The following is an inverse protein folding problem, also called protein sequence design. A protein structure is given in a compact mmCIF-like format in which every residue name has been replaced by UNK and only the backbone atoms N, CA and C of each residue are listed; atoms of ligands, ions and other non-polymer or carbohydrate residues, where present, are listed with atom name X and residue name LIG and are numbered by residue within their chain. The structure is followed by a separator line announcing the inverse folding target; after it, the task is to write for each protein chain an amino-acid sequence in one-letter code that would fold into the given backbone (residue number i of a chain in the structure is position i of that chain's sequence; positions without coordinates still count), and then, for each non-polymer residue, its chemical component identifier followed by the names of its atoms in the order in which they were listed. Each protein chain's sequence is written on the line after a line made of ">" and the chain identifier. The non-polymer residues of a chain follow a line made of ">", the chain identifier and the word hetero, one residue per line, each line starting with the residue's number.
data_IF_213290654193
#
_entry.id   IF_213290654193
#
_cell.length_a   1.000
_cell.length_b   1.000
_cell.length_c   1.000
_cell.angle_alpha   90.00
_cell.angle_beta   90.00
_cell.angle_gamma   90.00
#
_symmetry.space_group_name_H-M   'P 1'
#
loop_
_entity.id
_entity.type
_entity.pdbx_description
1 polymer ?
#
# COMPACT_ATOMS: atom_id res chain seq x y z
N UNK A 1 1.38 16.58 4.08
CA UNK A 1 1.01 16.66 2.05
C UNK A 1 0.91 15.29 2.74
N UNK A 2 2.18 14.21 2.70
CA UNK A 2 1.87 12.51 2.28
C UNK A 2 0.90 12.19 2.97
N UNK A 3 0.27 12.42 4.27
CA UNK A 3 -0.71 11.82 5.08
C UNK A 3 -2.48 12.26 4.44
N UNK A 4 -1.99 13.27 3.62
CA UNK A 4 -3.81 13.70 3.06
C UNK A 4 -3.59 13.10 1.46
N UNK A 5 -2.40 13.11 0.44
CA UNK A 5 -2.47 12.27 -0.38
C UNK A 5 -3.22 10.49 -0.20
N UNK A 6 -2.45 9.84 1.37
CA UNK A 6 -2.63 8.69 1.57
C UNK A 6 -4.11 8.71 2.32
N UNK A 7 -4.29 9.53 2.98
CA UNK A 7 -6.35 9.66 3.15
C UNK A 7 -7.11 9.62 2.21
N UNK A 8 -6.75 10.31 0.76
CA UNK A 8 -7.30 10.91 -0.48
C UNK A 8 -8.05 9.62 -1.18
N UNK A 9 -6.57 8.57 -1.22
CA UNK A 9 -6.61 7.34 -1.75
C UNK A 9 -6.92 6.45 -1.25
N UNK A 10 -6.63 6.30 0.33
CA UNK A 10 -6.98 4.75 1.22
C UNK A 10 -8.37 4.05 0.48
N UNK A 11 -9.41 5.13 0.84
CA UNK A 11 -11.08 4.75 0.50
C UNK A 11 -11.16 3.73 -0.83
N UNK A 12 -10.34 4.25 -2.13
CA UNK A 12 -10.34 3.77 -3.40
C UNK A 12 -9.18 2.61 -3.44
N UNK A 13 -8.21 2.17 -2.22
CA UNK A 13 -7.49 1.00 -2.47
C UNK A 13 -8.27 0.04 -1.86
N UNK A 14 -9.16 0.46 -0.36
CA UNK A 14 -10.09 -0.43 0.27
C UNK A 14 -11.34 -1.32 -0.89
N UNK A 15 -11.90 -0.19 -1.57
CA UNK A 15 -12.18 -0.52 -2.55
C UNK A 15 -12.27 -1.95 -3.46
N UNK A 16 -11.19 -1.37 -4.09
CA UNK A 16 -10.54 -2.66 -5.01
C UNK A 16 -10.22 -3.60 -4.82
N UNK A 17 -9.84 -3.45 -2.77
CA UNK A 17 -9.66 -5.18 -2.19
C UNK A 17 -10.63 -5.77 -2.24
N UNK A 18 -11.82 -5.43 -1.88
CA UNK A 18 -13.20 -6.23 -2.02
C UNK A 18 -13.52 -6.78 -2.83
N UNK A 19 -13.25 -6.06 -3.99
CA UNK A 19 -13.73 -6.73 -5.30
C UNK A 19 -12.92 -7.58 -5.62
N UNK A 20 -11.36 -7.74 -5.06
CA UNK A 20 -10.92 -8.77 -5.34
C UNK A 20 -10.13 -9.80 -4.90
N UNK A 21 -10.60 -11.28 -4.53
CA UNK A 21 -10.65 -11.88 -3.44
C UNK A 21 -9.01 -12.62 -3.29
N UNK A 22 -8.41 -12.35 -4.34
CA UNK A 22 -7.10 -12.70 -4.30
C UNK A 22 -6.26 -11.69 -4.48
N UNK A 23 -6.07 -10.40 -4.39
CA UNK A 23 -5.09 -9.17 -4.52
C UNK A 23 -3.67 -9.47 -4.38
N UNK A 24 -3.25 -8.89 -5.38
CA UNK A 24 -1.56 -8.45 -5.33
C UNK A 24 -0.98 -7.57 -5.27
N UNK A 25 -0.22 -6.94 -4.16
CA UNK A 25 0.32 -5.50 -4.53
C UNK A 25 1.08 -5.42 -4.75
N UNK A 26 1.89 -4.18 -5.36
CA UNK A 26 3.12 -3.84 -5.98
C UNK A 26 3.01 -2.31 -5.97
N UNK A 27 4.10 -2.08 -4.90
CA UNK A 27 4.57 -0.84 -4.26
C UNK A 27 6.16 -0.16 -4.73
N UNK A 28 6.28 0.67 -5.69
CA UNK A 28 7.63 1.20 -5.95
C UNK A 28 7.72 2.86 -5.74
N UNK A 29 7.78 3.06 -4.56
CA UNK A 29 8.20 5.08 -4.37
C UNK A 29 9.40 5.20 -3.31
N UNK A 30 9.14 6.24 -2.92
CA UNK A 30 10.33 6.74 -1.94
C UNK A 30 10.20 5.72 -0.79
N UNK A 31 11.31 5.74 -0.03
CA UNK A 31 11.48 4.61 0.72
C UNK A 31 10.68 5.28 2.09
N UNK A 32 10.49 6.55 2.44
CA UNK A 32 9.06 6.38 3.34
C UNK A 32 7.86 6.51 3.26
N UNK A 33 7.67 6.64 1.90
CA UNK A 33 6.22 6.32 1.48
C UNK A 33 5.54 4.70 1.50
N UNK A 34 7.12 3.98 0.69
CA UNK A 34 6.86 2.75 0.55
C UNK A 34 6.32 1.92 1.88
N UNK A 35 7.26 2.37 2.94
CA UNK A 35 7.05 1.75 4.02
C UNK A 35 5.57 2.18 5.20
N UNK A 36 5.47 3.02 4.73
CA UNK A 36 3.87 3.52 5.39
C UNK A 36 3.07 2.87 4.70
N UNK A 37 3.26 2.67 3.34
CA UNK A 37 1.69 1.97 2.34
C UNK A 37 2.41 0.65 2.79
N UNK A 38 3.22 -0.44 3.11
CA UNK A 38 3.49 -1.87 3.38
C UNK A 38 3.31 -1.62 4.48
N UNK A 39 2.90 -0.97 5.80
CA UNK A 39 2.48 -1.31 6.91
C UNK A 39 0.79 -1.31 7.00
N UNK A 40 0.59 -0.05 6.03
CA UNK A 40 -1.24 0.02 6.13
C UNK A 40 -1.90 -1.27 5.09
N UNK A 41 -1.23 -1.75 4.52
CA UNK A 41 -1.49 -2.87 3.48
C UNK A 41 -1.70 -4.32 4.38
N UNK A 42 -0.13 -4.11 4.84
CA UNK A 42 -0.31 -5.40 5.93
C UNK A 42 -0.94 -5.25 7.13
N UNK A 43 -1.11 -4.46 8.17
CA UNK A 43 -1.82 -4.07 9.41
C UNK A 43 -3.02 -3.92 9.10
N UNK A 44 -3.67 -2.82 8.16
CA UNK A 44 -4.84 -2.44 8.15
C UNK A 44 -5.71 -3.00 7.48
N UNK A 45 -5.33 -3.90 6.44
CA UNK A 45 -6.12 -4.35 5.20
C UNK A 45 -5.78 -6.01 4.97
N UNK A 46 -4.96 -6.34 5.87
CA UNK A 46 -4.20 -7.94 6.22
C UNK A 46 -3.97 -8.74 4.99
N UNK A 47 -3.18 -8.15 3.91
CA UNK A 47 -2.44 -8.68 2.60
C UNK A 47 -1.79 -9.63 3.40
N UNK A 48 -1.63 -10.58 2.64
CA UNK A 48 -0.12 -11.76 3.18
C UNK A 48 1.16 -11.27 2.82
N UNK A 49 2.63 -11.16 3.18
CA UNK A 49 3.87 -10.75 2.88
C UNK A 49 3.81 -11.25 1.26
N UNK A 50 3.32 -12.67 0.87
CA UNK A 50 3.51 -13.46 -0.11
C UNK A 50 2.80 -12.61 -1.16
N UNK A 51 1.71 -11.92 -0.86
CA UNK A 51 1.21 -11.88 -1.79
C UNK A 51 1.30 -9.90 -2.15
N UNK A 52 2.41 -9.63 -1.86
CA UNK A 52 3.01 -7.84 -1.82
C UNK A 52 4.13 -8.73 -2.31
N UNK A 53 4.74 -7.32 -3.11
CA UNK A 53 6.47 -6.43 -3.47
C UNK A 53 6.25 -5.48 -3.38
N UNK A 54 7.70 -5.01 -2.29
CA UNK A 54 7.52 -3.44 -1.87
C UNK A 54 8.99 -2.90 -2.19
N UNK A 55 9.39 -1.86 -2.56
CA UNK A 55 10.60 -1.62 -3.11
C UNK A 55 10.84 0.45 -3.12
N UNK A 56 11.12 0.70 -1.53
CA UNK A 56 11.28 2.00 -1.61
C UNK A 56 12.60 2.01 -3.07
N UNK A 57 11.86 2.98 -4.17
CA UNK A 57 12.37 2.62 -5.56
C UNK A 57 13.66 4.35 -5.32
N UNK A 58 13.39 4.80 -4.43
CA UNK A 58 14.48 6.62 -4.23
C UNK A 58 14.43 6.85 -2.77
N UNK A 59 15.01 7.85 -2.56
CA UNK A 59 15.29 7.86 -0.95
C UNK A 59 15.34 9.60 -1.21
N UNK A 60 13.78 10.01 -0.46
CA UNK A 60 13.66 11.52 -0.43
C UNK A 60 14.97 12.34 -0.38
#
# INVERSE_FOLDING_TARGET
>A
MRDELFRSHAPQATSLLKDTPNPYVWIACDTATTRSLTSYFRKELGIPKQRMHALGYWRP
#
